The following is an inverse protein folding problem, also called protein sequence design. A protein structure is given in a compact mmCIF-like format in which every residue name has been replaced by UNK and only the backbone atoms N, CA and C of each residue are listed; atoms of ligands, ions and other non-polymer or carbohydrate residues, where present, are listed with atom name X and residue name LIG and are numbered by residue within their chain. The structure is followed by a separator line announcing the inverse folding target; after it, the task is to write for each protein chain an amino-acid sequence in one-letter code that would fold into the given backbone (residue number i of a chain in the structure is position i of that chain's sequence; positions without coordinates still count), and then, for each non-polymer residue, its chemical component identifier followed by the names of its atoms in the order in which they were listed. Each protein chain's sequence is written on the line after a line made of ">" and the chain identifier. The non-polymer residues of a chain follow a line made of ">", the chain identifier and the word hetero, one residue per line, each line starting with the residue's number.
data_IF_554053304414
#
_entry.id   IF_554053304414
#
_cell.length_a   1.000
_cell.length_b   1.000
_cell.length_c   1.000
_cell.angle_alpha   90.00
_cell.angle_beta   90.00
_cell.angle_gamma   90.00
#
_symmetry.space_group_name_H-M   'P 1'
#
loop_
_entity.id
_entity.type
_entity.pdbx_description
1 polymer ?
#
# COMPACT_ATOMS: atom_id res chain seq x y z
N UNK A 1 19.55 1.46 -4.24
CA UNK A 1 18.28 1.89 -4.23
C UNK A 1 17.29 2.00 -3.51
N UNK A 2 16.77 0.87 -3.19
CA UNK A 2 15.46 0.50 -2.10
C UNK A 2 16.07 0.82 -0.67
N UNK A 3 17.14 0.41 -0.44
CA UNK A 3 17.96 0.06 0.72
C UNK A 3 17.79 1.49 1.68
N UNK A 4 18.19 3.00 0.86
CA UNK A 4 17.79 4.72 1.17
C UNK A 4 16.58 4.28 1.70
N UNK A 5 15.27 3.76 0.61
CA UNK A 5 14.28 4.38 0.94
C UNK A 5 13.50 3.89 2.13
N UNK A 6 14.10 2.67 2.64
CA UNK A 6 14.04 2.23 4.01
C UNK A 6 14.64 2.92 5.31
N UNK A 7 15.67 3.26 4.90
CA UNK A 7 16.33 4.46 5.79
C UNK A 7 16.02 5.15 6.16
N UNK A 8 14.87 5.98 5.19
CA UNK A 8 14.52 7.53 4.95
C UNK A 8 13.01 7.20 6.00
N UNK A 9 12.09 6.34 4.90
CA UNK A 9 10.86 6.12 5.97
C UNK A 9 11.12 5.60 7.71
N UNK A 10 12.25 4.89 8.00
CA UNK A 10 12.43 4.13 9.24
C UNK A 10 13.07 5.51 10.15
N UNK A 11 13.66 6.42 9.46
CA UNK A 11 14.06 7.78 10.11
C UNK A 11 12.91 8.85 10.51
N UNK A 12 11.90 9.15 9.30
CA UNK A 12 11.13 10.25 9.23
C UNK A 12 9.68 9.50 10.46
N UNK A 13 9.32 8.04 10.53
CA UNK A 13 8.94 7.72 11.86
C UNK A 13 9.18 7.53 12.94
N UNK A 14 10.53 7.52 13.09
CA UNK A 14 11.53 8.15 14.58
C UNK A 14 11.31 9.49 15.01
N UNK A 15 11.82 10.39 13.67
CA UNK A 15 11.69 11.53 14.02
C UNK A 15 9.94 12.10 14.44
N UNK A 16 9.25 11.69 14.05
CA UNK A 16 7.24 11.86 14.31
C UNK A 16 7.40 11.23 15.89
N UNK A 17 7.58 10.11 16.43
CA UNK A 17 7.96 9.78 18.01
C UNK A 17 8.49 10.56 18.64
N UNK A 18 9.87 11.09 18.18
CA UNK A 18 10.69 12.20 18.64
C UNK A 18 9.56 13.43 18.76
N UNK A 19 9.26 14.25 17.94
CA UNK A 19 8.81 15.19 18.26
C UNK A 19 7.02 14.99 19.07
N UNK A 20 6.62 13.80 18.71
CA UNK A 20 5.70 13.89 19.90
C UNK A 20 5.80 14.20 21.06
N UNK A 21 6.94 13.09 21.49
CA UNK A 21 7.53 12.67 22.61
C UNK A 21 7.85 14.59 23.02
N UNK A 22 8.55 15.30 22.32
CA UNK A 22 8.70 16.25 23.05
C UNK A 22 7.72 17.53 23.25
N UNK A 23 6.43 17.57 22.24
CA UNK A 23 5.16 17.99 22.93
C UNK A 23 4.86 17.84 24.11
N UNK A 24 4.83 16.59 23.88
CA UNK A 24 3.91 15.29 25.41
C UNK A 24 4.39 16.14 26.66
N UNK A 25 5.68 16.67 26.62
CA UNK A 25 6.50 16.79 27.92
C UNK A 25 5.73 17.99 28.99
N UNK A 26 4.70 18.49 28.12
CA UNK A 26 4.04 19.72 29.58
C UNK A 26 3.14 18.66 30.19
N UNK A 27 2.64 17.46 29.65
CA UNK A 27 1.72 16.43 30.41
C UNK A 27 2.13 15.58 31.10
N UNK A 28 2.90 14.81 30.33
CA UNK A 28 3.83 13.45 30.73
C UNK A 28 5.14 13.12 30.50
N UNK A 29 5.94 12.62 31.09
CA UNK A 29 7.50 12.91 30.64
C UNK A 29 7.60 11.19 29.39
N UNK A 30 6.30 10.58 29.65
CA UNK A 30 6.53 9.26 29.16
C UNK A 30 5.51 9.40 27.43
N UNK A 31 5.60 8.64 26.41
CA UNK A 31 4.85 8.69 24.91
C UNK A 31 4.41 7.40 25.40
N UNK A 32 3.01 7.14 25.17
CA UNK A 32 2.20 5.96 25.12
C UNK A 32 2.13 5.68 23.56
N UNK A 33 2.73 4.37 22.78
CA UNK A 33 2.80 4.26 21.53
C UNK A 33 1.99 2.83 21.49
N UNK A 34 0.89 2.76 20.49
CA UNK A 34 0.61 1.60 19.61
C UNK A 34 1.33 1.17 19.01
N UNK A 35 2.08 0.28 19.67
CA UNK A 35 3.41 -0.44 18.30
C UNK A 35 3.01 -1.28 17.53
N UNK A 36 1.70 -2.15 17.23
CA UNK A 36 1.47 -2.95 16.05
C UNK A 36 0.94 -1.65 15.04
N UNK A 37 -0.02 -1.14 15.43
CA UNK A 37 -0.08 0.37 14.55
C UNK A 37 1.09 1.17 13.81
N UNK A 38 1.94 1.37 14.43
CA UNK A 38 3.46 2.37 14.42
C UNK A 38 4.40 0.97 13.19
N UNK A 39 4.68 -0.47 13.72
CA UNK A 39 4.90 -0.72 13.04
C UNK A 39 4.02 -1.46 11.39
N UNK A 40 3.09 -1.37 11.43
CA UNK A 40 2.10 -1.44 10.02
C UNK A 40 2.15 -0.17 9.04
N UNK A 41 2.44 0.88 10.06
CA UNK A 41 2.46 2.29 8.71
C UNK A 41 3.78 2.41 8.35
N UNK A 42 4.85 2.26 9.34
CA UNK A 42 6.10 2.40 8.55
C UNK A 42 6.53 0.95 7.26
N UNK A 43 5.55 -0.10 7.50
CA UNK A 43 6.21 -1.27 7.01
C UNK A 43 5.14 -1.11 5.58
N UNK A 44 3.82 -0.05 5.36
CA UNK A 44 3.27 0.05 4.22
C UNK A 44 4.11 1.63 3.54
N UNK A 45 4.04 2.30 4.12
CA UNK A 45 4.98 3.40 4.18
C UNK A 45 5.97 3.21 2.79
N UNK A 46 7.57 2.06 3.82
CA UNK A 46 8.10 1.52 2.83
C UNK A 46 7.61 0.69 1.52
N UNK A 47 6.71 0.29 1.91
CA UNK A 47 6.45 -0.71 0.49
C UNK A 47 5.49 0.17 -0.79
N UNK A 48 4.88 1.10 -0.40
CA UNK A 48 4.29 2.25 -1.18
C UNK A 48 5.43 2.75 -2.01
N UNK A 49 6.43 3.54 -0.85
CA UNK A 49 7.77 4.46 -1.86
C UNK A 49 8.13 3.20 -2.51
N UNK A 50 8.14 2.08 -2.38
CA UNK A 50 9.28 1.09 -3.62
C UNK A 50 8.51 0.95 -4.32
N UNK A 51 7.17 0.57 -4.12
CA UNK A 51 6.44 0.14 -5.60
C UNK A 51 6.13 1.20 -6.47
N UNK A 52 5.37 2.14 -5.74
CA UNK A 52 4.70 3.07 -6.33
C UNK A 52 4.54 4.44 -6.04
N UNK A 53 6.08 4.75 -5.28
CA UNK A 53 6.74 6.09 -4.68
C UNK A 53 5.74 7.22 -3.88
N UNK A 54 4.40 5.91 -3.70
CA UNK A 54 3.64 6.56 -2.44
C UNK A 54 3.70 6.25 -1.17
N UNK A 55 3.37 7.52 0.06
CA UNK A 55 3.49 7.15 1.09
C UNK A 55 1.79 6.76 1.85
N UNK A 56 1.64 5.85 2.85
CA UNK A 56 0.51 5.43 3.62
C UNK A 56 0.37 6.23 4.45
N UNK A 57 0.88 7.08 5.49
CA UNK A 57 0.84 7.96 6.40
C UNK A 57 2.06 8.87 6.19
N UNK A 58 1.52 10.16 5.79
CA UNK A 58 2.39 11.07 5.99
C UNK A 58 2.75 11.73 7.41
N UNK A 59 3.88 11.69 7.69
CA UNK A 59 4.15 12.19 9.34
C UNK A 59 4.80 13.90 9.39
N UNK A 60 4.92 14.23 8.44
CA UNK A 60 5.22 16.00 8.82
C UNK A 60 3.87 16.71 8.39
N UNK A 61 2.57 16.39 8.15
CA UNK A 61 1.52 17.08 8.26
C UNK A 61 0.71 17.10 9.13
N UNK A 62 1.05 18.05 10.01
CA UNK A 62 -0.23 18.51 10.96
C UNK A 62 -1.11 19.20 10.56
N UNK A 63 -1.41 19.14 9.30
CA UNK A 63 -2.44 19.52 8.64
C UNK A 63 -3.43 18.38 8.41
N UNK A 64 -4.77 18.97 9.44
CA UNK A 64 -5.90 18.14 8.87
C UNK A 64 -6.22 18.72 7.18
N UNK A 65 -5.67 17.85 6.23
CA UNK A 65 -5.81 17.70 5.11
C UNK A 65 -5.99 16.59 5.13
N UNK A 66 -7.17 15.52 5.69
CA UNK A 66 -7.77 14.41 5.29
C UNK A 66 -8.39 15.00 3.76
N UNK A 67 -7.02 14.88 2.46
CA UNK A 67 -7.25 14.18 1.64
C UNK A 67 -7.87 12.37 2.13
N UNK A 68 -9.21 12.39 2.21
CA UNK A 68 -9.33 10.93 2.88
C UNK A 68 -9.29 9.77 1.47
N UNK A 69 -7.97 9.65 1.16
CA UNK A 69 -7.84 9.03 0.04
C UNK A 69 -8.16 7.61 0.19
N UNK A 70 -9.40 7.48 -0.52
CA UNK A 70 -10.25 6.10 -0.43
C UNK A 70 -9.54 5.22 -0.43
N UNK A 71 -8.69 5.07 -1.20
CA UNK A 71 -7.52 4.18 -1.33
C UNK A 71 -6.91 3.74 -0.31
N UNK A 72 -6.91 4.36 0.74
CA UNK A 72 -6.07 3.93 2.09
C UNK A 72 -6.99 3.03 2.96
N UNK A 73 -8.21 3.38 3.06
CA UNK A 73 -9.15 2.53 3.68
C UNK A 73 -9.56 2.22 2.70
N UNK A 74 -9.37 1.60 1.54
CA UNK A 74 -9.68 0.24 0.89
C UNK A 74 -8.82 -0.89 0.99
N UNK A 75 -7.50 -0.35 1.13
CA UNK A 75 -5.93 -1.12 1.53
C UNK A 75 -6.42 -1.76 2.75
N UNK A 76 -6.69 -0.97 4.01
CA UNK A 76 -7.19 -1.35 5.20
C UNK A 76 -8.19 -1.89 5.27
N UNK A 77 -9.32 -1.87 4.81
CA UNK A 77 -10.38 -3.13 4.71
C UNK A 77 -10.16 -4.24 3.87
N UNK A 78 -8.80 -4.51 2.90
CA UNK A 78 -8.43 -5.36 2.14
C UNK A 78 -7.92 -6.63 2.95
N UNK A 79 -6.97 -5.72 4.42
CA UNK A 79 -6.26 -6.18 5.24
C UNK A 79 -6.84 -6.61 6.26
N UNK A 80 -8.29 -6.10 6.68
CA UNK A 80 -9.17 -6.72 7.68
C UNK A 80 -9.46 -7.95 7.28
N UNK A 81 -10.26 -7.58 6.05
CA UNK A 81 -11.02 -8.75 4.84
C UNK A 81 -9.79 -10.14 5.36
N UNK A 82 -8.90 -9.40 4.72
CA UNK A 82 -8.39 -10.95 4.42
C UNK A 82 -7.61 -11.91 5.76
N UNK A 83 -7.75 -10.83 6.83
CA UNK A 83 -7.34 -11.81 7.89
C UNK A 83 -8.32 -12.47 8.67
N UNK A 84 -9.74 -12.31 7.92
CA UNK A 84 -10.58 -13.09 8.51
C UNK A 84 -11.09 -14.09 8.03
N UNK A 85 -11.39 -15.60 8.82
CA UNK A 85 -11.59 -16.97 8.22
C UNK A 85 -13.18 -16.91 8.21
N UNK A 86 -13.44 -17.22 7.22
CA UNK A 86 -14.89 -16.68 6.39
C UNK A 86 -15.17 -18.60 6.35
N UNK A 87 -16.41 -19.42 6.76
CA UNK A 87 -16.87 -20.51 7.19
C UNK A 87 -17.31 -20.89 5.54
N UNK A 88 -17.59 -20.00 4.54
CA UNK A 88 -16.96 -20.27 3.02
C UNK A 88 -15.48 -21.43 2.26
N UNK A 89 -15.01 -20.53 3.33
CA UNK A 89 -13.31 -21.00 3.23
C UNK A 89 -13.14 -22.70 3.86
N UNK A 90 -14.04 -22.59 4.84
CA UNK A 90 -13.99 -24.30 5.14
C UNK A 90 -15.07 -25.21 4.36
N UNK A 91 -16.13 -24.36 4.29
CA UNK A 91 -17.07 -25.15 3.52
C UNK A 91 -17.71 -24.85 2.23
N UNK A 92 -17.03 -25.02 0.85
CA UNK A 92 -17.06 -23.91 -0.16
C UNK A 92 -18.55 -24.01 -0.82
N UNK A 93 -19.07 -25.07 -0.63
CA UNK A 93 -20.33 -25.04 -0.86
C UNK A 93 -21.72 -24.06 -0.45
N UNK A 94 -21.33 -23.58 1.09
CA UNK A 94 -22.03 -22.35 1.75
C UNK A 94 -21.71 -20.87 0.84
N UNK A 95 -20.77 -20.98 0.07
CA UNK A 95 -20.16 -20.10 -0.37
C UNK A 95 -21.46 -19.04 -1.25
N UNK A 96 -22.39 -19.57 -1.72
CA UNK A 96 -23.47 -18.62 -2.73
C UNK A 96 -24.58 -18.03 -1.24
N UNK A 97 -24.32 -18.32 -0.21
CA UNK A 97 -24.96 -17.39 1.04
C UNK A 97 -24.20 -16.38 1.32
N UNK A 98 -23.12 -16.16 0.86
CA UNK A 98 -21.85 -15.19 1.49
C UNK A 98 -22.36 -14.58 2.78
N UNK A 99 -22.55 -15.56 4.25
CA UNK A 99 -22.75 -15.77 5.57
C UNK A 99 -21.60 -14.25 5.60
N UNK A 100 -22.02 -13.25 6.40
CA UNK A 100 -21.23 -12.25 7.00
C UNK A 100 -21.27 -11.36 5.86
N UNK A 101 -21.60 -11.21 4.42
CA UNK A 101 -21.05 -10.44 3.34
C UNK A 101 -20.09 -10.37 3.14
N UNK A 102 -19.06 -10.86 3.63
CA UNK A 102 -17.71 -10.98 3.19
C UNK A 102 -16.70 -10.88 2.17
N UNK A 103 -17.57 -11.91 1.06
CA UNK A 103 -16.78 -12.42 0.10
C UNK A 103 -17.52 -10.90 -1.17
N UNK A 104 -18.63 -10.03 -0.76
CA UNK A 104 -19.16 -9.13 -1.56
C UNK A 104 -18.44 -7.91 -1.29
N UNK A 105 -17.98 -8.03 0.11
CA UNK A 105 -17.20 -6.95 0.63
C UNK A 105 -15.93 -6.79 0.08
N UNK A 106 -15.28 -7.99 0.13
CA UNK A 106 -13.94 -8.33 -0.56
C UNK A 106 -13.90 -8.01 -1.68
N UNK A 107 -14.87 -8.61 -3.03
CA UNK A 107 -15.52 -7.88 -3.97
C UNK A 107 -14.99 -6.57 -4.07
N UNK A 108 -16.14 -6.10 -3.75
CA UNK A 108 -15.72 -4.16 -3.88
C UNK A 108 -14.51 -3.60 -2.92
N UNK A 109 -13.88 -4.29 -2.31
CA UNK A 109 -12.61 -3.31 -2.20
C UNK A 109 -11.62 -3.84 -3.04
N UNK A 110 -11.37 -5.22 -3.73
CA UNK A 110 -10.81 -5.71 -4.49
C UNK A 110 -10.70 -4.28 -5.90
N UNK A 111 -11.72 -4.19 -6.54
CA UNK A 111 -12.29 -3.49 -7.51
C UNK A 111 -12.01 -1.73 -7.12
N UNK A 112 -12.21 -1.22 -5.79
CA UNK A 112 -11.39 0.23 -5.68
C UNK A 112 -9.66 0.09 -5.91
N UNK A 113 -9.19 -1.03 -5.02
CA UNK A 113 -8.09 -1.14 -4.87
C UNK A 113 -7.29 -1.21 -6.68
N UNK A 114 -7.81 -1.76 -7.43
CA UNK A 114 -7.98 -2.11 -8.63
C UNK A 114 -7.60 -0.66 -9.62
N UNK A 115 -8.73 0.19 -9.63
CA UNK A 115 -9.17 1.38 -10.36
C UNK A 115 -7.74 2.38 -9.63
N UNK A 116 -7.63 2.42 -8.64
CA UNK A 116 -6.42 3.37 -7.36
C UNK A 116 -4.98 2.52 -8.18
N UNK A 117 -5.00 1.35 -8.98
CA UNK A 117 -3.73 1.05 -9.32
C UNK A 117 -3.40 1.58 -11.12
N UNK A 118 -4.76 1.57 -11.41
CA UNK A 118 -5.17 1.81 -12.82
C UNK A 118 -4.54 3.35 -12.68
N UNK A 119 -4.67 3.84 -11.85
CA UNK A 119 -4.54 5.48 -11.99
C UNK A 119 -3.05 5.37 -11.68
N UNK A 120 -2.63 5.00 -10.83
CA UNK A 120 -1.31 5.08 -10.70
C UNK A 120 -0.72 4.74 -11.66
N UNK A 121 -0.84 3.37 -12.48
CA UNK A 121 -0.14 3.35 -14.27
C UNK A 121 -0.08 4.40 -14.56
N UNK A 122 -1.12 4.88 -14.85
CA UNK A 122 -1.31 5.94 -15.82
C UNK A 122 -0.79 7.22 -15.78
N UNK A 123 -0.84 7.32 -14.48
CA UNK A 123 0.34 8.84 -13.99
C UNK A 123 1.68 8.01 -14.22
N UNK A 124 2.24 6.89 -14.35
CA UNK A 124 3.44 6.47 -14.27
C UNK A 124 3.80 6.69 -15.94
N UNK A 125 2.79 6.04 -16.72
CA UNK A 125 2.76 6.13 -18.05
C UNK A 125 3.02 7.98 -18.73
N UNK A 126 2.27 8.24 -18.16
CA UNK A 126 2.53 9.77 -18.24
C UNK A 126 3.81 10.11 -18.32
N UNK A 127 4.02 10.06 -17.16
CA UNK A 127 5.59 10.92 -16.56
C UNK A 127 6.86 10.29 -17.32
N UNK A 128 6.51 8.95 -18.01
CA UNK A 128 7.35 8.82 -18.96
C UNK A 128 7.43 9.04 -20.16
N UNK A 129 6.10 9.60 -20.67
CA UNK A 129 6.09 10.16 -22.21
C UNK A 129 6.40 11.56 -21.84
N UNK A 130 6.31 12.44 -21.02
CA UNK A 130 6.58 14.01 -20.97
C UNK A 130 8.46 13.79 -20.59
N UNK A 131 9.26 12.48 -20.30
CA UNK A 131 10.36 12.90 -20.61
C UNK A 131 11.02 13.33 -18.87
N UNK A 132 9.83 13.69 -17.96
CA UNK A 132 10.67 14.57 -16.93
C UNK A 132 11.71 14.04 -15.85
N UNK A 133 12.65 14.55 -16.45
CA UNK A 133 13.86 14.10 -16.05
C UNK A 133 14.44 14.22 -14.76
N UNK A 134 14.96 13.10 -13.98
CA UNK A 134 15.65 12.95 -12.85
C UNK A 134 14.79 12.66 -11.47
N UNK A 135 13.99 11.38 -11.52
CA UNK A 135 13.18 11.00 -9.88
C UNK A 135 14.11 9.68 -10.38
N UNK A 136 14.00 9.36 -8.81
CA UNK A 136 14.18 7.94 -8.64
C UNK A 136 13.30 7.02 -8.95
N UNK A 137 13.74 5.98 -9.63
CA UNK A 137 12.62 5.08 -10.23
C UNK A 137 11.96 4.46 -9.34
N UNK A 138 10.57 3.87 -9.48
CA UNK A 138 10.19 2.77 -8.56
C UNK A 138 9.89 1.59 -9.25
N UNK A 139 9.65 0.61 -8.54
CA UNK A 139 9.10 -0.57 -9.17
C UNK A 139 8.48 -0.49 -10.48
N UNK A 140 6.93 0.44 -10.30
CA UNK A 140 6.05 0.15 -11.43
C UNK A 140 6.95 0.81 -12.45
N UNK A 141 7.58 2.21 -12.44
CA UNK A 141 8.60 2.63 -13.95
C UNK A 141 9.15 1.38 -14.02
N UNK A 142 9.92 0.47 -13.28
CA UNK A 142 10.63 -0.65 -13.83
C UNK A 142 9.98 -2.12 -14.37
N UNK A 143 8.98 -2.04 -14.11
CA UNK A 143 8.11 -2.92 -14.58
C UNK A 143 7.57 -2.24 -15.88
N UNK A 144 7.30 -1.36 -15.98
CA UNK A 144 6.62 -0.30 -17.41
C UNK A 144 7.76 -0.50 -18.40
N UNK A 145 9.30 -0.36 -17.95
CA UNK A 145 10.22 -0.52 -18.85
C UNK A 145 10.73 -2.01 -19.28
N UNK A 146 10.15 -3.12 -18.53
CA UNK A 146 10.94 -4.71 -18.75
C UNK A 146 9.42 -4.93 -19.90
N UNK A 147 8.45 -4.36 -19.66
CA UNK A 147 7.26 -4.98 -20.09
C UNK A 147 7.13 -4.13 -21.70
N UNK A 148 7.59 -3.05 -21.90
CA UNK A 148 7.72 -2.02 -22.89
C UNK A 148 8.67 -3.11 -24.01
N UNK A 149 9.77 -3.61 -23.61
CA UNK A 149 10.44 -4.62 -24.12
C UNK A 149 10.61 -5.41 -24.18
N UNK A 150 9.41 -6.05 -23.83
CA UNK A 150 9.07 -7.73 -23.91
C UNK A 150 7.47 -8.11 -24.86
N UNK A 151 7.80 -7.97 -26.53
CA UNK A 151 7.29 -7.93 -27.96
C UNK A 151 5.94 -8.55 -27.53
N UNK A 152 5.95 -9.77 -27.09
CA UNK A 152 5.61 -10.89 -26.70
C UNK A 152 3.85 -10.21 -26.22
N UNK A 153 3.66 -9.25 -25.60
CA UNK A 153 2.42 -9.22 -24.67
C UNK A 153 1.96 -7.58 -25.79
N UNK A 154 0.74 -7.67 -25.85
CA UNK A 154 -0.51 -6.76 -25.99
C UNK A 154 -0.42 -5.62 -25.30
N UNK A 155 -0.39 -4.36 -24.75
CA UNK A 155 -0.55 -3.29 -24.23
C UNK A 155 -1.55 -3.50 -23.00
N UNK A 156 -2.56 -4.08 -23.34
CA UNK A 156 -3.44 -4.16 -22.29
C UNK A 156 -3.29 -5.60 -21.35
N UNK A 157 -2.19 -6.57 -22.02
CA UNK A 157 -1.48 -7.19 -21.26
C UNK A 157 -0.53 -6.74 -20.21
N UNK A 158 -0.10 -5.97 -20.80
CA UNK A 158 0.95 -5.33 -20.12
C UNK A 158 0.65 -4.86 -18.68
N UNK A 159 0.13 -4.06 -19.36
CA UNK A 159 -0.74 -3.30 -17.83
C UNK A 159 -1.57 -3.90 -16.48
N UNK A 160 -2.00 -5.49 -17.34
CA UNK A 160 -3.06 -6.19 -15.98
C UNK A 160 -1.17 -6.49 -15.60
N UNK A 161 -0.46 -7.52 -16.09
CA UNK A 161 0.84 -7.53 -15.63
C UNK A 161 1.35 -6.95 -14.44
N UNK A 162 1.58 -5.74 -15.09
CA UNK A 162 2.54 -4.42 -14.04
C UNK A 162 1.50 -4.36 -12.99
N UNK A 163 0.59 -3.62 -12.71
CA UNK A 163 -0.77 -3.59 -11.98
C UNK A 163 -0.76 -4.72 -10.57
N UNK A 164 -1.01 -5.95 -11.76
CA UNK A 164 -0.78 -7.43 -10.56
C UNK A 164 0.52 -7.46 -10.09
N UNK A 165 1.98 -7.80 -10.55
CA UNK A 165 2.79 -7.40 -10.12
C UNK A 165 3.52 -6.75 -8.71
N UNK A 166 2.65 -5.07 -9.39
CA UNK A 166 3.15 -4.30 -8.11
C UNK A 166 2.11 -4.51 -6.84
N UNK A 167 0.85 -4.97 -7.07
CA UNK A 167 0.42 -5.23 -5.88
C UNK A 167 0.21 -6.53 -5.63
N UNK A 168 1.14 -7.76 -5.80
CA UNK A 168 1.73 -8.88 -5.22
C UNK A 168 2.13 -8.19 -4.34
N UNK A 169 3.45 -7.40 -4.78
CA UNK A 169 4.71 -7.12 -3.89
C UNK A 169 4.42 -6.38 -2.82
N UNK A 170 3.39 -5.51 -2.90
CA UNK A 170 2.52 -4.90 -1.67
C UNK A 170 2.15 -5.97 -0.51
N UNK A 171 0.98 -6.84 -1.08
CA UNK A 171 0.56 -7.52 -0.60
C UNK A 171 1.39 -8.75 0.26
N UNK A 172 2.11 -9.37 -0.63
CA UNK A 172 2.90 -10.45 -0.14
C UNK A 172 3.69 -10.25 0.80
N UNK A 173 4.44 -9.00 1.16
CA UNK A 173 5.15 -8.27 2.26
C UNK A 173 4.22 -8.38 3.53
N UNK A 174 3.18 -7.97 3.38
CA UNK A 174 1.60 -7.34 4.44
C UNK A 174 1.57 -8.58 5.30
N UNK A 175 1.32 -9.69 4.39
CA UNK A 175 -0.15 -10.98 4.56
C UNK A 175 0.88 -12.02 5.58
N UNK A 176 2.23 -11.83 5.16
CA UNK A 176 2.81 -12.88 6.11
C UNK A 176 3.04 -12.87 7.40
N UNK A 177 3.36 -10.80 8.42
CA UNK A 177 3.22 -10.49 9.21
C UNK A 177 1.32 -10.80 9.69
N UNK A 178 0.65 -10.61 9.28
CA UNK A 178 -0.87 -10.38 10.09
C UNK A 178 -1.19 -12.30 9.68
N UNK A 179 -0.62 -13.18 9.20
CA UNK A 179 -1.15 -14.97 9.07
C UNK A 179 -0.51 -14.83 10.58
N UNK A 180 0.66 -14.72 11.10
CA UNK A 180 1.53 -15.33 11.89
C UNK A 180 1.27 -14.55 13.40
N UNK A 181 0.65 -13.32 13.68
CA UNK A 181 -0.04 -13.20 14.25
C UNK A 181 -1.34 -13.40 15.59
#
# INVERSE_FOLDING_TARGET
>A
MFKSVRESEVRDAIGALYHQWIDNKGNSQKLLVEMKGWFCDITLNVILKIVVNRRYVDYVSHREEKSSDEWRESLRTFFELAGMFVVSDALPFLRWMDLGGVEKAMKRTAKNIDHMAEKWLEEHKQKKAFGTAKREEDFMDLMLSVLDDAEEFSNRNTDTINKATCLVCYFSTNLWYIIKA
#
